data_IF_237369994846
#
_entry.id   IF_237369994846
#
_cell.length_a   1.000
_cell.length_b   1.000
_cell.length_c   1.000
_cell.angle_alpha   90.00
_cell.angle_beta   90.00
_cell.angle_gamma   90.00
#
_symmetry.space_group_name_H-M   'P 1'
#
loop_
_entity.id
_entity.type
_entity.pdbx_description
1 polymer ?
#
# COMPACT_ATOMS: atom_id res chain seq x y z
N UNK A 1 4.17 9.76 3.37
CA UNK A 1 4.69 10.16 1.30
C UNK A 1 3.19 10.49 0.77
N UNK A 2 3.19 11.64 0.09
CA UNK A 2 1.68 11.94 -0.59
C UNK A 2 2.62 11.85 -2.21
N UNK A 3 1.26 11.18 -2.75
CA UNK A 3 1.53 10.09 -4.34
C UNK A 3 2.02 11.56 -5.35
N UNK A 4 1.80 13.49 -5.14
CA UNK A 4 2.37 13.78 -6.08
C UNK A 4 3.66 13.79 -6.00
N UNK A 5 4.01 13.63 -4.74
CA UNK A 5 5.78 13.67 -4.31
C UNK A 5 6.67 12.41 -4.95
N UNK A 6 6.23 11.38 -5.60
CA UNK A 6 6.84 10.16 -6.31
C UNK A 6 7.38 10.95 -7.64
N UNK A 7 7.62 11.50 -7.86
CA UNK A 7 8.17 12.53 -9.31
C UNK A 7 9.46 12.90 -8.61
N UNK A 8 9.38 12.87 -7.32
CA UNK A 8 10.92 13.56 -6.50
C UNK A 8 11.32 12.01 -6.19
N UNK A 9 11.23 10.80 -6.54
CA UNK A 9 11.91 9.92 -5.96
C UNK A 9 13.00 9.62 -6.93
N UNK A 10 14.00 9.46 -6.54
CA UNK A 10 14.99 9.32 -7.25
C UNK A 10 15.32 7.61 -8.08
N UNK A 11 14.86 7.65 -9.38
CA UNK A 11 14.65 6.65 -9.99
C UNK A 11 15.72 5.03 -10.10
N UNK A 12 16.82 5.70 -10.48
CA UNK A 12 17.57 4.79 -9.75
C UNK A 12 17.94 3.88 -8.15
N UNK A 13 16.94 4.16 -7.04
CA UNK A 13 17.04 3.83 -6.19
C UNK A 13 15.72 3.05 -6.15
N UNK A 14 15.52 1.95 -5.84
CA UNK A 14 14.32 0.61 -5.50
C UNK A 14 13.86 1.37 -4.41
N UNK A 15 12.34 1.55 -4.76
CA UNK A 15 12.01 2.32 -3.48
C UNK A 15 10.30 1.02 -3.40
N UNK A 16 10.14 0.89 -2.36
CA UNK A 16 9.05 -0.30 -1.70
C UNK A 16 8.09 0.28 -0.95
N UNK A 17 6.82 0.32 -1.16
CA UNK A 17 5.54 0.06 -0.44
C UNK A 17 4.60 -0.84 0.15
N UNK A 18 3.99 -0.45 0.76
CA UNK A 18 2.84 -1.54 0.95
C UNK A 18 1.52 -1.44 0.36
N UNK A 19 0.66 -2.71 -0.08
CA UNK A 19 0.04 -2.25 -0.78
C UNK A 19 -0.98 -3.42 -0.97
N UNK A 20 -2.60 -3.46 -1.22
CA UNK A 20 -3.90 -3.94 -1.03
C UNK A 20 -4.57 -3.91 -1.85
N UNK A 21 -5.57 -4.93 -2.05
CA UNK A 21 -6.00 -4.98 -3.30
C UNK A 21 -7.40 -5.53 -2.60
N UNK A 22 -8.47 -5.15 -2.83
CA UNK A 22 -9.80 -4.41 -2.20
C UNK A 22 -10.21 -6.13 -2.58
N UNK A 23 -10.95 -7.13 -1.28
CA UNK A 23 -11.34 -8.34 -1.84
C UNK A 23 -12.52 -8.45 -2.04
N UNK A 24 -13.35 -7.36 -2.32
CA UNK A 24 -15.01 -7.55 -2.71
C UNK A 24 -14.90 -5.89 -3.24
N UNK A 25 -16.16 -5.99 -3.95
CA UNK A 25 -16.64 -4.33 -4.67
C UNK A 25 -17.22 -3.69 -3.08
N UNK A 26 -17.41 -2.29 -3.45
CA UNK A 26 -18.04 -1.78 -1.91
C UNK A 26 -17.37 -2.19 -0.17
N UNK A 27 -15.71 -2.79 -0.57
CA UNK A 27 -15.27 -3.02 0.22
C UNK A 27 -15.16 -1.68 1.77
N UNK A 28 -15.48 -2.35 3.02
CA UNK A 28 -15.89 -1.92 4.21
C UNK A 28 -14.41 -0.86 4.29
N UNK A 29 -13.11 -1.20 4.15
CA UNK A 29 -12.05 0.00 4.31
C UNK A 29 -12.01 0.97 3.04
N UNK A 30 -12.63 0.83 1.90
CA UNK A 30 -12.99 1.89 0.67
C UNK A 30 -13.93 1.84 0.28
N UNK A 31 -15.54 2.13 0.66
CA UNK A 31 -16.76 2.17 0.03
C UNK A 31 -16.48 2.61 -1.62
N UNK A 32 -17.29 2.20 -2.23
CA UNK A 32 -17.64 2.75 -3.08
C UNK A 32 -15.95 2.21 -4.37
N UNK A 33 -15.43 1.39 -3.94
CA UNK A 33 -14.44 0.47 -4.56
C UNK A 33 -15.10 -0.74 -5.43
N UNK A 34 -14.36 -1.32 -6.53
CA UNK A 34 -14.56 -2.04 -7.19
C UNK A 34 -13.82 -3.42 -6.89
N UNK A 35 -14.00 -4.73 -6.47
CA UNK A 35 -13.34 -5.82 -6.50
C UNK A 35 -11.94 -5.68 -7.38
N UNK A 36 -10.99 -6.20 -6.53
CA UNK A 36 -9.58 -5.62 -6.95
C UNK A 36 -8.66 -4.44 -7.12
N UNK A 37 -9.22 -3.35 -6.69
CA UNK A 37 -9.08 -1.93 -6.14
C UNK A 37 -8.16 -2.08 -5.72
N UNK A 38 -6.86 -1.36 -6.59
CA UNK A 38 -5.73 -1.11 -6.24
C UNK A 38 -5.45 -0.17 -4.84
N UNK A 39 -4.80 -0.17 -3.64
CA UNK A 39 -4.36 0.71 -2.97
C UNK A 39 -3.29 0.84 -2.76
N UNK A 40 -2.42 1.81 -2.27
CA UNK A 40 -1.16 1.67 -0.97
C UNK A 40 -1.91 1.54 0.44
N UNK A 41 -0.85 1.63 1.46
CA UNK A 41 -1.33 1.42 2.76
C UNK A 41 -0.90 3.24 3.10
N UNK A 42 -1.81 4.00 3.92
CA UNK A 42 -1.62 5.03 4.68
C UNK A 42 -0.32 4.44 5.88
N UNK A 43 0.93 4.83 6.31
CA UNK A 43 1.38 5.16 6.74
C UNK A 43 1.09 5.14 8.36
N UNK A 44 0.25 5.99 9.03
CA UNK A 44 -0.24 6.70 9.61
C UNK A 44 -1.29 6.26 10.16
N UNK A 45 -1.68 6.03 9.18
CA UNK A 45 -4.01 5.48 9.46
C UNK A 45 -3.96 4.20 9.17
N UNK A 46 -2.90 3.27 8.83
CA UNK A 46 -3.05 1.70 8.66
C UNK A 46 -4.33 1.51 7.83
N UNK A 47 -4.39 2.31 6.68
CA UNK A 47 -6.04 2.18 6.08
C UNK A 47 -5.42 2.79 4.68
N UNK A 48 -6.34 1.93 3.75
CA UNK A 48 -5.64 1.73 2.51
C UNK A 48 -5.98 3.32 1.78
N UNK A 49 -5.24 4.04 0.77
CA UNK A 49 -5.45 4.82 0.34
C UNK A 49 -4.65 5.00 -1.20
N UNK A 50 -5.29 6.01 -2.08
CA UNK A 50 -4.50 6.60 -3.37
C UNK A 50 -3.68 7.65 -3.07
N UNK A 51 -3.55 8.43 -2.17
CA UNK A 51 -2.86 9.75 -2.11
C UNK A 51 -1.66 9.46 -1.05
N UNK A 52 -1.76 8.62 -0.12
CA UNK A 52 -0.93 8.80 1.33
C UNK A 52 -0.59 7.34 1.23
N UNK A 53 0.68 6.84 1.19
CA UNK A 53 1.59 5.88 1.66
C UNK A 53 2.99 6.07 2.59
N UNK A 54 3.41 4.78 3.11
CA UNK A 54 4.41 4.80 3.73
C UNK A 54 5.70 4.26 2.56
N UNK A 55 7.04 4.91 2.04
CA UNK A 55 8.04 4.38 1.60
C UNK A 55 9.46 3.65 2.19
N UNK A 56 9.31 2.59 1.55
CA UNK A 56 10.66 2.15 2.34
C UNK A 56 12.22 2.08 1.34
N UNK A 57 12.80 1.67 1.94
CA UNK A 57 14.20 1.95 1.06
C UNK A 57 14.40 0.39 0.35
N UNK A 58 13.97 -0.19 0.75
CA UNK A 58 14.44 -1.88 1.14
C UNK A 58 12.61 -3.20 1.21
N UNK A 59 12.89 -4.07 0.46
CA UNK A 59 11.76 -4.74 0.53
C UNK A 59 11.43 -5.46 2.18
N UNK A 60 13.09 -5.66 2.76
CA UNK A 60 12.57 -6.18 3.88
C UNK A 60 12.36 -5.20 4.89
N UNK A 61 12.72 -3.89 4.87
CA UNK A 61 12.04 -2.94 5.86
C UNK A 61 10.59 -2.70 5.54
N UNK A 62 9.72 -2.86 4.58
CA UNK A 62 8.26 -3.08 4.52
C UNK A 62 8.03 -4.29 5.07
N UNK A 63 8.56 -5.76 4.84
CA UNK A 63 8.15 -6.57 5.55
C UNK A 63 8.47 -6.79 6.87
N UNK A 64 9.37 -5.87 7.59
CA UNK A 64 9.43 -5.86 8.75
C UNK A 64 7.97 -4.74 9.68
N UNK A 65 7.79 -4.16 8.55
CA UNK A 65 7.27 -2.62 9.23
C UNK A 65 5.53 -3.24 9.08
N UNK A 66 5.00 -4.55 7.45
CA UNK A 66 3.72 -5.16 8.31
C UNK A 66 4.22 -6.16 9.40
N UNK A 67 4.79 -6.94 9.51
CA UNK A 67 4.91 -7.58 10.83
C UNK A 67 4.76 -6.80 12.18
N UNK A 68 4.80 -5.70 11.94
CA UNK A 68 5.45 -4.84 13.32
C UNK A 68 3.86 -4.29 13.49
N UNK A 69 2.65 -3.97 12.38
CA UNK A 69 2.00 -3.28 12.48
C UNK A 69 0.56 -4.63 12.35
N UNK A 70 1.07 -5.66 11.77
CA UNK A 70 -0.22 -7.23 11.34
C UNK A 70 -1.74 -6.81 12.09
N UNK A 71 -1.78 -6.56 13.32
CA UNK A 71 -2.72 -6.45 13.90
C UNK A 71 -3.97 -5.35 13.75
N UNK A 72 -3.14 -3.93 13.84
CA UNK A 72 -3.27 -2.78 12.87
C UNK A 72 -4.38 -2.87 11.36
N UNK A 73 -3.61 -3.38 10.96
CA UNK A 73 -3.66 -3.85 9.51
C UNK A 73 -4.75 -4.86 9.19
N UNK A 74 -5.00 -5.30 10.11
CA UNK A 74 -6.17 -6.44 10.00
C UNK A 74 -7.51 -6.34 10.27
N UNK A 75 -7.10 -5.04 11.24
CA UNK A 75 -8.51 -4.47 12.23
C UNK A 75 -8.76 -3.57 11.00
N UNK A 76 -8.36 -2.63 10.56
CA UNK A 76 -8.75 -1.88 9.57
C UNK A 76 -8.86 -2.20 8.08
N UNK A 77 -8.18 -3.26 7.71
CA UNK A 77 -8.25 -3.77 6.36
C UNK A 77 -8.70 -4.93 6.35
N UNK A 78 -9.80 -5.60 6.80
CA UNK A 78 -10.61 -7.13 7.30
C UNK A 78 -10.46 -7.59 5.71
N UNK A 79 -10.03 -8.66 5.65
CA UNK A 79 -10.08 -9.99 4.38
C UNK A 79 -9.07 -9.17 3.43
N UNK A 80 -8.44 -8.13 3.11
CA UNK A 80 -7.43 -7.72 2.24
C UNK A 80 -6.03 -8.80 2.55
N UNK A 81 -5.77 -8.37 1.38
CA UNK A 81 -3.97 -9.14 1.24
C UNK A 81 -2.93 -8.30 1.21
N UNK A 82 -2.62 -8.03 2.84
CA UNK A 82 -1.40 -7.02 2.50
C UNK A 82 0.14 -7.49 2.32
N UNK A 83 0.72 -6.76 1.32
CA UNK A 83 1.93 -7.23 0.85
C UNK A 83 2.93 -5.93 0.04
N UNK A 84 3.95 -6.21 0.21
CA UNK A 84 4.98 -5.27 0.05
C UNK A 84 5.05 -5.60 -1.50
N UNK A 85 5.38 -4.18 -2.37
CA UNK A 85 5.30 -4.28 -3.89
C UNK A 85 6.09 -2.81 -3.85
N UNK A 86 7.50 -3.34 -4.90
CA UNK A 86 8.07 -2.02 -6.01
C UNK A 86 7.50 -0.76 -6.51
N UNK A 87 7.27 0.46 -5.75
CA UNK A 87 6.48 1.19 -5.87
C UNK A 87 6.17 1.82 -7.55
N UNK A 88 7.34 1.64 -8.17
CA UNK A 88 7.48 2.12 -9.56
C UNK A 88 6.33 1.04 -10.26
N UNK A 89 6.87 -0.42 -10.34
CA UNK A 89 6.21 -1.28 -11.15
C UNK A 89 4.01 -1.25 -10.42
N UNK A 90 4.09 -0.60 -9.23
CA UNK A 90 3.02 -0.68 -8.90
C UNK A 90 2.10 0.36 -9.42
N UNK A 91 2.77 1.77 -9.67
CA UNK A 91 1.90 2.63 -9.84
C UNK A 91 1.85 2.92 -11.72
N UNK A 92 2.99 1.77 -12.20
CA UNK A 92 2.59 1.71 -13.31
C UNK A 92 1.32 0.71 -13.66
N UNK A 93 0.96 -0.56 -13.06
CA UNK A 93 0.23 -0.99 -12.96
C UNK A 93 0.48 -2.71 -13.68
N UNK A 94 1.49 -2.59 -13.83
CA UNK A 94 2.07 -3.86 -13.63
C UNK A 94 2.58 -5.66 -13.41
N UNK A 95 1.98 -4.78 -11.64
CA UNK A 95 2.41 -6.08 -11.02
C UNK A 95 1.37 -6.19 -9.94
#
# INVERSE_FOLDING_TARGET
>A
MHRSQVNGLDPRTPHWAVAVEAPSRNWSAAPGCRAHARFLVDGDRKAPSHDQFEVFASRADCLAWIMANRRELADHMPGARVHAVPLDKWLLGIE
#
